data_IF_050810680190
#
_entry.id   IF_050810680190
#
_cell.length_a   1.000
_cell.length_b   1.000
_cell.length_c   1.000
_cell.angle_alpha   90.00
_cell.angle_beta   90.00
_cell.angle_gamma   90.00
#
_symmetry.space_group_name_H-M   'P 1'
#
loop_
_entity.id
_entity.type
_entity.pdbx_description
1 polymer ?
#
# COMPACT_ATOMS: atom_id res chain seq x y z
N UNK A 1 -16.30 -0.53 25.92
CA UNK A 1 -16.31 0.58 25.13
C UNK A 1 -15.05 0.39 24.88
N UNK A 2 -14.55 0.49 23.78
CA UNK A 2 -13.10 0.05 22.92
C UNK A 2 -12.48 1.68 23.19
N UNK A 3 -11.82 1.56 23.76
CA UNK A 3 -10.29 3.33 23.56
C UNK A 3 -9.94 2.99 22.30
N UNK A 4 -9.85 4.58 21.94
CA UNK A 4 -8.84 4.40 21.15
C UNK A 4 -8.06 3.57 20.47
N UNK A 5 -7.50 3.47 21.22
CA UNK A 5 -5.72 2.70 20.96
C UNK A 5 -6.32 1.25 20.34
N UNK A 6 -7.24 0.76 21.00
CA UNK A 6 -7.76 -0.56 20.96
C UNK A 6 -8.19 -0.52 19.40
N UNK A 7 -9.23 0.68 18.95
CA UNK A 7 -9.49 0.41 18.00
C UNK A 7 -8.34 0.57 16.64
N UNK A 8 -7.33 1.16 17.09
CA UNK A 8 -6.15 1.71 16.38
C UNK A 8 -5.56 -0.15 15.81
N UNK A 9 -5.16 -0.90 16.89
CA UNK A 9 -4.36 -2.31 16.93
C UNK A 9 -5.61 -3.15 16.24
N UNK A 10 -7.03 -2.99 16.48
CA UNK A 10 -7.84 -3.67 15.35
C UNK A 10 -7.76 -3.04 14.52
N UNK A 11 -7.62 -2.15 14.06
CA UNK A 11 -7.21 -2.08 12.78
C UNK A 11 -6.22 -2.15 11.82
N UNK A 12 -5.39 -2.22 12.55
CA UNK A 12 -3.91 -2.55 12.47
C UNK A 12 -3.98 -4.11 12.14
N UNK A 13 -4.67 -4.98 12.58
CA UNK A 13 -4.49 -6.43 13.02
C UNK A 13 -5.04 -7.11 11.24
N UNK A 14 -6.30 -6.17 11.17
CA UNK A 14 -7.05 -6.00 9.80
C UNK A 14 -6.20 -6.09 8.88
N UNK A 15 -5.44 -4.91 8.95
CA UNK A 15 -4.53 -4.40 7.53
C UNK A 15 -3.57 -5.43 7.50
N UNK A 16 -2.74 -6.05 8.39
CA UNK A 16 -1.93 -7.39 8.30
C UNK A 16 -2.59 -8.25 7.59
N UNK A 17 -3.55 -8.82 7.31
CA UNK A 17 -4.62 -9.59 6.83
C UNK A 17 -5.05 -9.56 5.42
N UNK A 18 -4.92 -8.28 5.48
CA UNK A 18 -5.53 -7.80 4.00
C UNK A 18 -4.21 -7.75 3.27
N UNK A 19 -3.24 -7.13 4.00
CA UNK A 19 -1.97 -7.19 3.24
C UNK A 19 -1.64 -8.39 2.82
N UNK A 20 -1.83 -9.14 3.21
CA UNK A 20 -1.42 -11.04 3.26
C UNK A 20 -1.74 -10.99 1.52
N UNK A 21 -3.08 -10.29 1.55
CA UNK A 21 -3.55 -10.58 -0.35
C UNK A 21 -3.19 -9.39 -1.27
N UNK A 22 -3.15 -8.86 -0.69
CA UNK A 22 -3.18 -7.11 -1.17
C UNK A 22 -1.51 -7.19 -2.01
N UNK A 23 -0.40 -7.12 -0.80
CA UNK A 23 0.79 -7.49 -1.90
C UNK A 23 1.31 -8.36 -2.58
N UNK A 24 0.83 -9.48 -3.01
CA UNK A 24 0.58 -10.95 -3.95
C UNK A 24 0.03 -10.58 -5.22
N UNK A 25 -1.45 -9.46 -5.19
CA UNK A 25 -2.19 -9.08 -5.79
C UNK A 25 -1.67 -7.85 -6.60
N UNK A 26 -0.72 -7.09 -5.83
CA UNK A 26 0.36 -6.11 -6.61
C UNK A 26 1.16 -6.36 -7.39
N UNK A 27 1.75 -7.35 -7.21
CA UNK A 27 2.59 -8.43 -7.52
C UNK A 27 2.39 -8.80 -8.97
N UNK A 28 1.38 -9.62 -8.64
CA UNK A 28 0.91 -9.58 -10.24
C UNK A 28 0.26 -8.98 -11.18
N UNK A 29 -0.27 -7.83 -10.62
CA UNK A 29 -0.06 -6.95 -11.65
C UNK A 29 0.86 -6.19 -12.36
N UNK A 30 1.93 -5.86 -11.47
CA UNK A 30 2.98 -5.49 -11.73
C UNK A 30 3.58 -6.12 -12.72
N UNK A 31 3.51 -7.91 -12.78
CA UNK A 31 3.90 -8.77 -13.83
C UNK A 31 3.50 -8.52 -15.20
N UNK A 32 1.82 -8.22 -15.09
CA UNK A 32 1.18 -7.92 -16.49
C UNK A 32 1.52 -6.56 -17.02
N UNK A 33 2.05 -5.47 -16.20
CA UNK A 33 1.98 -4.41 -16.89
C UNK A 33 3.79 -4.23 -17.40
N UNK A 34 4.42 -5.10 -17.22
CA UNK A 34 5.61 -5.05 -17.31
C UNK A 34 5.66 -6.04 -18.54
N UNK A 35 4.88 -7.53 -18.61
CA UNK A 35 5.20 -8.03 -19.28
C UNK A 35 3.82 -7.86 -20.77
N UNK A 36 3.07 -9.24 -20.92
CA UNK A 36 1.32 -8.90 -21.79
C UNK A 36 0.30 -8.77 -21.11
N UNK A 37 -0.20 -7.08 -21.42
CA UNK A 37 -1.13 -6.97 -20.50
C UNK A 37 -2.74 -7.99 -21.41
N UNK A 38 -3.49 -8.04 -20.00
CA UNK A 38 -4.29 -8.79 -20.43
C UNK A 38 -5.91 -7.69 -20.72
N UNK A 39 -6.48 -8.07 -21.15
CA UNK A 39 -7.85 -7.19 -21.72
C UNK A 39 -8.15 -6.54 -20.27
N UNK A 40 -8.47 -7.29 -18.94
CA UNK A 40 -9.06 -6.77 -18.09
C UNK A 40 -7.91 -6.02 -16.89
N UNK A 41 -6.20 -6.23 -17.33
CA UNK A 41 -5.24 -5.66 -16.60
C UNK A 41 -5.41 -4.18 -16.01
N UNK A 42 -5.92 -3.58 -16.65
CA UNK A 42 -6.74 -1.83 -15.82
C UNK A 42 -7.47 -2.22 -15.01
N UNK A 43 -8.44 -3.07 -15.55
CA UNK A 43 -9.33 -2.86 -14.37
C UNK A 43 -8.81 -3.70 -12.98
N UNK A 44 -8.03 -4.62 -13.23
CA UNK A 44 -7.70 -5.28 -11.67
C UNK A 44 -6.77 -4.23 -11.23
N UNK A 45 -5.66 -3.34 -12.16
CA UNK A 45 -5.16 -2.18 -11.34
C UNK A 45 -5.52 -1.10 -10.65
N UNK A 46 -7.14 -0.91 -10.86
CA UNK A 46 -7.82 0.17 -10.04
C UNK A 46 -8.40 -0.33 -9.20
N UNK A 47 -8.56 -1.83 -9.13
CA UNK A 47 -8.95 -2.70 -8.07
C UNK A 47 -7.72 -2.46 -7.16
N UNK A 48 -6.43 -3.01 -7.19
CA UNK A 48 -5.52 -2.76 -6.53
C UNK A 48 -5.65 -1.75 -5.92
N UNK A 49 -5.70 -0.23 -6.44
CA UNK A 49 -5.31 1.07 -6.54
C UNK A 49 -6.39 1.12 -5.29
N UNK A 50 -7.34 0.96 -5.50
CA UNK A 50 -8.55 0.98 -4.08
C UNK A 50 -8.19 0.61 -2.92
N UNK A 51 -7.46 -0.78 -2.70
CA UNK A 51 -6.81 -1.21 -1.94
C UNK A 51 -5.57 -0.65 -0.86
N UNK A 52 -4.91 -0.05 -1.84
CA UNK A 52 -3.53 0.28 -1.85
C UNK A 52 -4.06 2.37 -0.80
N UNK A 53 -5.45 2.74 -1.28
CA UNK A 53 -5.70 3.73 -0.72
C UNK A 53 -6.69 3.79 0.28
N UNK A 54 -6.66 2.57 1.07
CA UNK A 54 -7.41 1.81 1.95
C UNK A 54 -6.17 1.66 3.03
N UNK A 55 -5.18 0.89 2.25
CA UNK A 55 -3.93 0.81 3.53
C UNK A 55 -3.15 2.14 3.74
N UNK A 56 -2.94 3.43 2.91
CA UNK A 56 -3.00 4.69 3.28
C UNK A 56 -3.39 5.04 4.38
N UNK A 57 -4.69 5.33 4.00
CA UNK A 57 -5.79 5.60 4.90
C UNK A 57 -5.64 5.07 6.34
N UNK A 58 -5.34 3.76 6.53
CA UNK A 58 -5.44 3.07 7.85
C UNK A 58 -3.48 3.18 8.17
N UNK A 59 -2.97 3.45 7.84
CA UNK A 59 -1.57 4.07 7.80
C UNK A 59 -1.76 5.38 8.56
N UNK A 60 -2.47 6.32 7.83
CA UNK A 60 -2.39 7.44 8.45
C UNK A 60 -3.28 7.93 9.69
N UNK A 61 -3.71 7.15 10.45
CA UNK A 61 -5.21 7.21 11.50
C UNK A 61 -3.96 5.96 12.42
N UNK A 62 -2.85 5.13 12.16
CA UNK A 62 -2.03 4.65 13.20
C UNK A 62 -1.04 4.86 13.13
N UNK A 63 0.05 6.07 12.43
CA UNK A 63 1.08 6.36 11.84
C UNK A 63 1.86 6.30 13.21
N UNK A 64 1.18 7.00 14.97
CA UNK A 64 1.59 6.98 16.00
C UNK A 64 1.91 6.23 16.61
N UNK A 65 1.05 4.57 16.06
CA UNK A 65 1.44 3.47 16.96
C UNK A 65 2.89 2.64 15.83
N UNK A 66 2.62 2.79 14.77
CA UNK A 66 3.23 2.39 13.64
C UNK A 66 4.90 2.49 13.60
N UNK A 67 5.13 4.23 13.86
CA UNK A 67 6.40 4.51 13.95
C UNK A 67 6.69 4.67 15.52
N UNK A 68 6.46 4.21 16.25
CA UNK A 68 7.18 4.46 17.67
C UNK A 68 7.36 2.80 18.27
N UNK A 69 8.55 2.51 19.01
CA UNK A 69 9.52 3.71 19.60
C UNK A 69 10.27 4.44 17.69
N UNK A 70 10.21 3.65 16.92
CA UNK A 70 11.43 4.30 15.71
C UNK A 70 10.38 4.30 14.91
N UNK A 71 10.59 5.22 14.03
CA UNK A 71 10.36 5.89 12.46
C UNK A 71 10.31 4.57 11.25
N UNK A 72 9.37 4.42 11.40
CA UNK A 72 9.54 2.75 10.32
C UNK A 72 8.83 3.64 8.82
N UNK A 73 8.00 4.26 9.10
CA UNK A 73 7.82 5.10 7.26
C UNK A 73 7.65 6.60 7.08
N UNK A 74 8.84 6.83 6.47
CA UNK A 74 8.76 8.19 6.12
C UNK A 74 7.45 8.73 5.49
N UNK A 75 7.19 9.60 5.97
CA UNK A 75 5.62 10.27 5.30
C UNK A 75 5.98 11.08 4.06
N UNK A 76 7.28 11.61 3.99
CA UNK A 76 7.30 12.84 2.52
C UNK A 76 7.57 11.53 1.82
N UNK A 77 8.62 10.48 2.42
CA UNK A 77 8.69 9.59 0.75
C UNK A 77 7.56 9.04 0.32
N UNK A 78 6.55 8.59 1.27
CA UNK A 78 5.00 8.26 0.99
C UNK A 78 4.94 9.03 0.07
N UNK A 79 4.59 9.88 0.51
CA UNK A 79 3.83 11.30 -0.26
C UNK A 79 4.52 11.57 -1.70
N UNK A 80 5.43 11.58 -1.61
CA UNK A 80 6.56 11.11 -3.48
C UNK A 80 5.80 10.76 -3.96
N UNK A 81 5.85 8.94 -3.59
CA UNK A 81 5.69 7.68 -4.32
C UNK A 81 4.10 7.93 -4.72
N UNK A 82 3.32 8.72 -3.70
CA UNK A 82 1.77 8.72 -4.69
C UNK A 82 1.48 9.69 -5.12
N UNK A 83 2.24 10.90 -5.16
CA UNK A 83 2.33 11.91 -6.42
C UNK A 83 3.27 11.43 -7.56
N UNK A 84 4.20 10.46 -7.47
CA UNK A 84 5.00 9.95 -9.14
C UNK A 84 3.52 8.65 -9.23
N UNK A 85 3.09 8.33 -8.60
CA UNK A 85 2.08 7.29 -9.03
C UNK A 85 0.76 7.73 -9.27
N UNK A 86 0.30 9.01 -8.93
CA UNK A 86 -1.03 9.87 -9.62
C UNK A 86 -0.24 10.13 -11.22
N UNK A 87 1.28 10.69 -10.85
CA UNK A 87 1.52 11.40 -12.86
C UNK A 87 1.35 10.49 -13.71
N UNK A 88 1.72 8.93 -13.28
CA UNK A 88 1.88 7.72 -14.21
C UNK A 88 0.34 7.53 -14.51
N UNK A 89 -0.74 7.65 -13.80
CA UNK A 89 -2.08 7.52 -14.05
C UNK A 89 -2.47 8.59 -15.06
N UNK A 90 -1.71 9.94 -14.99
CA UNK A 90 -2.50 11.09 -15.52
C UNK A 90 -2.25 10.94 -17.03
N UNK A 91 -1.20 10.39 -17.20
CA UNK A 91 -0.14 10.17 -18.12
C UNK A 91 -0.53 8.53 -19.43
N UNK A 92 -1.48 7.83 -17.91
CA UNK A 92 -1.62 6.40 -18.98
C UNK A 92 -0.15 5.58 -18.81
N UNK A 93 1.03 6.13 -18.20
CA UNK A 93 2.39 5.03 -18.48
C UNK A 93 2.07 3.90 -17.37
N UNK A 94 1.84 3.07 -18.35
CA UNK A 94 1.84 1.93 -17.22
C UNK A 94 2.81 1.27 -17.55
N UNK A 95 4.03 1.78 -17.77
CA UNK A 95 5.22 1.37 -17.66
C UNK A 95 6.13 1.88 -16.01
N UNK A 96 5.58 3.11 -16.17
CA UNK A 96 6.19 4.22 -15.02
C UNK A 96 5.46 3.60 -13.73
N UNK A 97 4.03 3.59 -13.80
CA UNK A 97 3.35 2.77 -12.34
C UNK A 97 4.26 2.09 -12.12
N UNK A 98 3.95 0.77 -12.98
CA UNK A 98 4.97 -0.62 -12.63
C UNK A 98 6.06 -0.29 -12.07
N UNK A 99 6.88 0.50 -11.98
CA UNK A 99 8.19 0.73 -11.83
C UNK A 99 7.80 1.51 -10.14
N UNK A 100 6.88 2.11 -10.38
CA UNK A 100 7.08 2.82 -9.13
C UNK A 100 6.12 2.10 -7.97
N UNK A 101 4.95 1.42 -8.09
CA UNK A 101 4.75 0.18 -7.81
C UNK A 101 5.53 -0.80 -7.23
N UNK A 102 7.15 -1.34 -7.88
CA UNK A 102 7.88 -2.13 -7.34
C UNK A 102 8.91 -1.44 -6.77
N UNK A 103 9.34 -0.27 -6.89
CA UNK A 103 10.35 1.02 -6.28
C UNK A 103 10.17 1.24 -5.09
N UNK A 104 8.56 1.74 -4.44
CA UNK A 104 8.07 2.27 -3.55
C UNK A 104 7.27 1.96 -2.71
N UNK A 105 6.19 1.64 -3.51
CA UNK A 105 5.04 1.05 -3.24
C UNK A 105 5.04 -0.39 -2.20
N UNK A 106 5.55 -1.40 -2.89
CA UNK A 106 5.59 -2.70 -2.17
C UNK A 106 6.40 -2.58 -1.32
N UNK A 107 7.87 -1.81 -1.28
CA UNK A 107 8.33 -2.27 0.33
C UNK A 107 7.53 -1.41 1.41
N UNK A 108 7.04 0.04 0.81
CA UNK A 108 6.43 0.54 1.83
C UNK A 108 5.01 -0.40 2.55
N UNK A 109 4.81 -1.43 1.70
CA UNK A 109 2.65 -2.01 2.02
C UNK A 109 4.27 -3.71 2.93
N UNK A 110 5.14 -3.73 2.45
CA UNK A 110 5.87 -4.99 3.28
C UNK A 110 6.28 -4.12 4.72
N UNK A 111 6.46 -3.19 4.87
CA UNK A 111 7.35 -2.26 6.19
C UNK A 111 5.84 -2.34 6.87
N UNK A 112 4.68 -1.58 6.55
CA UNK A 112 3.78 -1.40 6.74
C UNK A 112 2.86 -3.04 7.81
N UNK A 113 2.86 -3.94 6.84
CA UNK A 113 2.57 -5.21 7.08
C UNK A 113 3.43 -5.86 8.32
N UNK A 114 4.74 -6.02 8.34
CA UNK A 114 5.46 -5.84 9.63
C UNK A 114 5.25 -5.27 10.48
N UNK A 115 5.08 -4.26 10.89
CA UNK A 115 4.95 -3.55 11.85
C UNK A 115 3.21 -3.64 12.43
N UNK A 116 2.59 -3.71 11.52
CA UNK A 116 1.34 -4.35 11.99
C UNK A 116 1.15 -5.21 12.87
N UNK A 117 1.82 -6.42 12.02
CA UNK A 117 1.72 -7.74 12.73
C UNK A 117 2.44 -7.76 14.24
N UNK A 118 3.66 -6.74 14.28
CA UNK A 118 4.03 -6.37 15.49
C UNK A 118 3.46 -5.96 16.78
N UNK A 119 2.64 -4.96 16.05
CA UNK A 119 1.89 -4.00 16.97
C UNK A 119 0.10 -4.71 17.77
N UNK A 120 -0.31 -6.16 16.52
CA UNK A 120 -1.47 -6.36 16.41
C UNK A 120 -1.62 -8.02 17.57
#
# INVERSE_FOLDING_TARGET
METIKEQKLEALKNADEYLGKLIPAMEQVISELKGEMQEDTVDFLLQIIDGLNFMIETYNVTRDIVNEPEVLINDDELEKAVGTLSEGFSKKDYAAIADELTSDIVPFLKVFKEAASKCA
#
